data_IF_325082760250
#
_entry.id   IF_325082760250
#
_cell.length_a   1.000
_cell.length_b   1.000
_cell.length_c   1.000
_cell.angle_alpha   90.00
_cell.angle_beta   90.00
_cell.angle_gamma   90.00
#
_symmetry.space_group_name_H-M   'P 1'
#
loop_
_entity.id
_entity.type
_entity.pdbx_description
1 polymer ?
#
# COMPACT_ATOMS: atom_id res chain seq x y z
N UNK A 1 4.13 23.60 -5.16
CA UNK A 1 3.52 22.00 -4.54
C UNK A 1 4.04 22.61 -3.05
N UNK A 2 2.38 22.56 -2.26
CA UNK A 2 2.15 22.96 -0.85
C UNK A 2 2.68 21.44 -0.39
N UNK A 3 3.79 21.43 0.71
CA UNK A 3 4.07 20.68 1.42
C UNK A 3 3.64 20.52 2.80
N UNK A 4 2.38 21.01 2.88
CA UNK A 4 2.01 21.63 4.53
C UNK A 4 0.85 20.78 4.76
N UNK A 5 0.07 20.18 3.38
CA UNK A 5 -0.95 19.23 3.34
C UNK A 5 0.00 17.53 3.47
N UNK A 6 -0.64 17.04 4.91
CA UNK A 6 -0.58 15.98 5.58
C UNK A 6 -2.02 15.20 5.47
N UNK A 7 -2.16 14.41 4.52
CA UNK A 7 -3.34 13.82 4.58
C UNK A 7 -3.40 13.09 5.98
N UNK A 8 -4.93 12.74 6.55
CA UNK A 8 -5.11 12.27 8.10
C UNK A 8 -3.95 10.45 7.89
N UNK A 9 -4.10 9.98 6.62
CA UNK A 9 -3.67 8.71 6.62
C UNK A 9 -1.87 8.89 6.71
N UNK A 10 -1.64 10.14 7.12
CA UNK A 10 0.09 10.27 5.97
C UNK A 10 0.56 9.92 5.45
N UNK A 11 -0.35 9.14 4.06
CA UNK A 11 0.37 8.67 3.11
C UNK A 11 0.21 10.16 1.98
N UNK A 12 0.98 10.36 1.43
CA UNK A 12 0.79 10.94 -0.50
C UNK A 12 -0.65 10.84 -0.76
N UNK A 13 -1.59 11.94 -0.78
CA UNK A 13 -2.47 11.87 -1.58
C UNK A 13 -2.71 11.29 -2.96
N UNK A 14 -1.44 11.24 -3.84
CA UNK A 14 -1.08 10.96 -5.19
C UNK A 14 -0.44 9.54 -4.46
N UNK A 15 -0.88 8.45 -3.85
CA UNK A 15 -0.65 7.18 -4.67
C UNK A 15 -0.08 6.52 -4.99
N UNK A 16 0.35 6.60 -6.06
CA UNK A 16 1.25 6.12 -7.29
C UNK A 16 0.34 4.37 -7.59
N UNK A 17 -0.11 4.03 -8.90
CA UNK A 17 -0.41 2.84 -9.52
C UNK A 17 0.65 1.78 -8.86
N UNK A 18 2.24 2.00 -8.48
CA UNK A 18 3.16 1.45 -7.89
C UNK A 18 3.32 -0.04 -9.25
N UNK A 19 4.26 -0.79 -9.01
CA UNK A 19 4.49 -2.35 -9.43
C UNK A 19 3.23 -2.94 -9.23
N UNK A 20 2.59 -3.18 -9.53
CA UNK A 20 1.65 -3.84 -9.64
C UNK A 20 1.18 -5.97 -10.22
N UNK A 21 0.29 -6.23 -10.17
CA UNK A 21 0.14 -7.16 -11.20
C UNK A 21 -0.90 -7.25 -11.81
N UNK A 22 -1.14 -7.58 -12.62
CA UNK A 22 -3.11 -7.71 -13.15
C UNK A 22 -3.63 -8.71 -12.80
N UNK A 23 -4.47 -9.17 -12.02
CA UNK A 23 -5.21 -10.24 -11.93
C UNK A 23 -6.55 -10.29 -13.22
N UNK A 24 -6.24 -11.41 -13.69
CA UNK A 24 -7.06 -11.34 -15.25
C UNK A 24 -8.33 -12.69 -14.96
N UNK A 25 -9.77 -13.02 -15.34
CA UNK A 25 -10.20 -13.99 -15.12
C UNK A 25 -10.35 -14.67 -13.79
N UNK A 26 -10.16 -14.48 -12.91
CA UNK A 26 -10.99 -14.39 -11.96
C UNK A 26 -12.31 -13.31 -11.07
N UNK A 27 -13.16 -13.52 -9.99
CA UNK A 27 -13.48 -12.68 -9.43
C UNK A 27 -12.64 -11.65 -8.42
N UNK A 28 -13.17 -10.84 -7.97
CA UNK A 28 -13.43 -9.42 -7.18
C UNK A 28 -12.83 -10.60 -6.05
N UNK A 29 -11.39 -10.03 -5.66
CA UNK A 29 -10.31 -10.12 -4.29
C UNK A 29 -11.38 -10.41 -2.87
N UNK A 30 -11.42 -11.39 -2.55
CA UNK A 30 -12.34 -11.53 -0.81
C UNK A 30 -10.92 -11.25 0.24
N UNK A 31 -10.02 -11.88 0.15
CA UNK A 31 -8.65 -12.17 0.98
C UNK A 31 -7.35 -11.89 0.20
N UNK A 32 -6.66 -10.54 0.58
CA UNK A 32 -4.98 -10.56 -0.04
C UNK A 32 -4.15 -11.31 0.88
N UNK A 33 -3.22 -12.01 0.90
CA UNK A 33 -2.32 -12.38 1.88
C UNK A 33 -0.54 -11.40 1.33
N UNK A 34 -0.10 -10.70 2.44
CA UNK A 34 0.71 -9.89 1.77
C UNK A 34 1.76 -9.92 2.91
N UNK A 35 2.90 -10.30 2.44
CA UNK A 35 4.21 -10.22 3.60
C UNK A 35 5.41 -9.68 2.31
N UNK A 36 5.72 -8.95 3.38
CA UNK A 36 6.90 -7.77 3.57
C UNK A 36 7.95 -7.84 4.36
N UNK A 37 9.11 -6.92 4.00
CA UNK A 37 10.47 -6.47 4.68
C UNK A 37 10.67 -5.30 4.85
N UNK A 38 10.24 -4.89 5.64
CA UNK A 38 10.70 -3.14 6.86
C UNK A 38 12.30 -3.47 6.69
N UNK A 39 13.16 -2.93 5.84
CA UNK A 39 14.28 -3.00 5.68
C UNK A 39 14.60 -1.80 6.90
N UNK A 40 14.54 -0.69 6.82
CA UNK A 40 14.58 -0.18 8.18
C UNK A 40 14.49 -0.60 9.39
N UNK A 41 14.26 -1.56 9.63
CA UNK A 41 13.69 -2.08 11.04
C UNK A 41 14.05 -3.32 11.11
N UNK A 42 14.64 -3.86 10.13
CA UNK A 42 14.88 -5.39 9.96
C UNK A 42 14.04 -6.22 10.05
N UNK A 43 12.61 -6.06 10.17
CA UNK A 43 11.69 -7.14 10.40
C UNK A 43 10.64 -7.40 9.23
N UNK A 44 10.38 -8.52 9.04
CA UNK A 44 9.30 -8.97 8.17
C UNK A 44 7.71 -9.53 9.09
N UNK A 45 6.68 -8.73 8.31
CA UNK A 45 5.69 -9.18 8.53
C UNK A 45 4.97 -9.78 7.71
N UNK A 46 4.01 -10.13 8.04
CA UNK A 46 2.65 -10.84 7.03
C UNK A 46 1.92 -10.44 7.67
N UNK A 47 -0.06 -10.00 6.80
CA UNK A 47 -0.65 -9.66 7.27
C UNK A 47 -2.03 -10.57 6.03
N UNK A 48 -2.96 -10.95 6.46
CA UNK A 48 -4.58 -11.37 5.63
C UNK A 48 -5.11 -10.17 5.59
N UNK A 49 -5.52 -9.51 4.37
CA UNK A 49 -6.52 -8.05 4.18
C UNK A 49 -7.72 -8.52 3.94
N UNK A 50 -8.47 -8.53 4.43
CA UNK A 50 -9.90 -8.67 3.93
C UNK A 50 -10.66 -7.38 3.24
N UNK A 51 -10.98 -7.73 1.78
CA UNK A 51 -11.86 -6.43 1.41
C UNK A 51 -13.33 -6.79 1.45
N UNK A 52 -13.78 -5.67 2.19
CA UNK A 52 -15.38 -6.19 2.34
C UNK A 52 -16.07 -6.24 0.81
N UNK A 53 -17.12 -6.73 1.07
CA UNK A 53 -18.32 -6.67 0.17
C UNK A 53 -18.48 -5.14 -0.28
N UNK A 54 -18.63 -4.40 0.56
CA UNK A 54 -18.89 -3.26 -0.25
C UNK A 54 -18.01 -2.14 -0.92
N UNK A 55 -16.77 -2.71 -0.20
CA UNK A 55 -15.71 -2.39 -1.33
C UNK A 55 -15.55 -3.11 -2.72
N UNK A 56 -15.76 -4.25 -2.72
CA UNK A 56 -16.65 -4.71 -3.88
C UNK A 56 -17.22 -4.38 -4.78
N UNK A 57 -18.39 -4.32 -4.20
CA UNK A 57 -19.58 -3.81 -4.82
C UNK A 57 -19.36 -2.34 -5.72
N UNK A 58 -18.79 -1.20 -4.84
CA UNK A 58 -17.75 0.05 -5.39
C UNK A 58 -16.89 -0.53 -6.71
N UNK A 59 -16.25 -1.64 -6.87
CA UNK A 59 -15.21 -2.08 -8.06
C UNK A 59 -16.34 -2.22 -8.79
N UNK A 60 -18.02 -2.40 -9.10
CA UNK A 60 -18.55 -3.10 -10.13
C UNK A 60 -19.65 -1.77 -10.32
N UNK A 61 -19.40 -0.48 -9.29
CA UNK A 61 -19.83 0.23 -9.88
C UNK A 61 -19.31 1.81 -10.94
N UNK A 62 -19.93 1.91 -11.98
CA UNK A 62 -19.05 2.69 -12.93
C UNK A 62 -19.43 4.32 -12.44
N UNK A 63 -18.38 4.72 -12.35
CA UNK A 63 -18.28 6.21 -11.98
C UNK A 63 -18.16 7.21 -13.24
N UNK A 64 -18.61 8.49 -12.81
CA UNK A 64 -18.48 9.46 -14.14
C UNK A 64 -17.88 10.34 -13.45
N UNK A 65 -16.53 10.84 -13.97
CA UNK A 65 -15.81 11.80 -13.43
C UNK A 65 -14.94 12.50 -14.58
N UNK A 66 -14.42 13.96 -14.57
CA UNK A 66 -13.09 14.17 -15.14
C UNK A 66 -12.22 14.23 -15.00
N UNK A 67 -11.78 13.60 -16.29
CA UNK A 67 -10.74 12.92 -16.46
C UNK A 67 -9.51 13.74 -16.70
N UNK A 68 -8.63 14.28 -16.12
CA UNK A 68 -7.43 15.13 -16.51
C UNK A 68 -6.35 14.81 -17.85
N UNK A 69 -6.17 13.42 -17.87
CA UNK A 69 -5.43 12.64 -18.73
C UNK A 69 -6.44 12.94 -20.07
N UNK A 70 -7.03 12.87 -20.11
CA UNK A 70 -8.28 12.50 -21.57
C UNK A 70 -8.90 14.08 -21.56
N UNK A 71 -8.61 15.09 -20.56
CA UNK A 71 -9.44 16.43 -20.73
C UNK A 71 -11.29 16.24 -21.44
N UNK A 72 -11.66 15.46 -20.69
CA UNK A 72 -13.12 15.08 -20.61
C UNK A 72 -13.54 14.35 -19.56
N UNK A 73 -14.94 14.66 -19.26
CA UNK A 73 -15.52 13.67 -18.66
C UNK A 73 -16.01 11.97 -18.78
N UNK A 74 -15.00 10.92 -18.32
CA UNK A 74 -15.31 9.68 -18.25
C UNK A 74 -16.18 8.81 -17.77
N UNK A 75 -16.32 7.41 -17.96
CA UNK A 75 -17.20 6.64 -17.08
C UNK A 75 -16.07 5.92 -16.73
N UNK A 76 -15.81 5.37 -15.58
CA UNK A 76 -14.24 4.77 -15.05
C UNK A 76 -15.32 3.73 -14.54
N UNK A 77 -13.86 2.38 -13.64
CA UNK A 77 -14.43 1.51 -12.82
C UNK A 77 -12.62 1.78 -11.48
N UNK A 78 -13.18 1.34 -10.27
CA UNK A 78 -11.72 1.25 -9.19
C UNK A 78 -11.76 -0.08 -9.74
N UNK A 79 -10.57 -0.41 -10.32
CA UNK A 79 -10.25 -1.20 -10.76
C UNK A 79 -8.09 -1.45 -9.91
N UNK A 80 -7.78 -0.57 -9.27
CA UNK A 80 -6.93 -0.77 -8.41
C UNK A 80 -7.11 -1.29 -7.11
N UNK A 81 -6.56 -2.35 -6.58
CA UNK A 81 -6.57 -2.21 -4.88
C UNK A 81 -4.51 -1.86 -4.83
N UNK A 82 -4.40 -0.79 -4.00
CA UNK A 82 -3.23 -0.01 -3.53
C UNK A 82 -3.30 -0.45 -2.12
N UNK A 83 -2.06 -1.46 -1.97
CA UNK A 83 -1.34 -1.34 -0.09
C UNK A 83 0.02 -0.78 -0.12
N UNK A 84 0.17 -0.11 1.08
CA UNK A 84 0.78 0.83 1.43
C UNK A 84 1.45 0.13 2.58
N UNK A 85 3.13 -0.08 2.24
CA UNK A 85 3.55 -0.94 3.43
C UNK A 85 4.50 -0.50 4.66
N UNK A 86 4.48 -0.02 5.91
CA UNK A 86 4.96 0.65 6.30
C UNK A 86 6.06 0.39 7.23
N UNK A 87 7.48 0.48 8.46
CA UNK A 87 7.80 -0.14 9.28
C UNK A 87 6.62 -0.05 10.69
N UNK A 88 6.62 -1.11 11.55
CA UNK A 88 5.76 -1.15 12.66
C UNK A 88 4.75 -1.95 12.09
N UNK A 89 4.89 -2.78 11.12
CA UNK A 89 3.72 -3.64 10.36
C UNK A 89 2.54 -3.26 10.16
N UNK A 90 2.26 -1.95 9.44
CA UNK A 90 1.14 -1.27 8.84
C UNK A 90 1.39 -1.63 7.41
N UNK A 91 -0.17 -2.24 6.89
CA UNK A 91 -1.02 -2.27 5.83
C UNK A 91 -2.16 -1.33 5.54
N UNK A 92 -1.70 -0.30 4.94
CA UNK A 92 -3.21 0.51 4.35
C UNK A 92 -3.40 0.17 3.03
N UNK A 93 -5.21 -0.27 2.96
CA UNK A 93 -5.40 -0.48 1.86
C UNK A 93 -6.38 0.45 1.19
N UNK A 94 -6.14 0.77 0.01
CA UNK A 94 -7.03 1.65 -0.88
C UNK A 94 -7.16 1.16 -2.01
N UNK A 95 -9.10 1.51 -2.55
CA UNK A 95 -9.40 1.02 -4.09
C UNK A 95 -9.01 2.18 -4.76
N UNK A 96 -8.67 2.45 -5.83
CA UNK A 96 -8.73 3.27 -6.87
C UNK A 96 -8.93 2.62 -8.12
N UNK A 97 -8.94 3.90 -9.05
CA UNK A 97 -9.37 4.13 -10.84
C UNK A 97 -8.26 5.03 -11.03
N UNK A 98 -8.59 5.36 -12.42
CA UNK A 98 -8.10 5.60 -13.39
C UNK A 98 -8.27 7.21 -12.95
N UNK A 99 -8.18 8.49 -13.07
CA UNK A 99 -8.75 9.64 -12.69
C UNK A 99 -9.82 9.56 -11.96
N UNK A 100 -9.86 8.83 -10.90
CA UNK A 100 -10.69 8.43 -9.93
C UNK A 100 -10.08 8.84 -8.37
N UNK A 101 -10.83 9.48 -7.73
CA UNK A 101 -10.34 9.52 -6.32
C UNK A 101 -9.91 8.42 -5.31
N UNK A 102 -9.00 8.27 -4.46
CA UNK A 102 -9.04 6.51 -3.61
C UNK A 102 -10.17 6.33 -2.80
N UNK A 103 -10.42 5.16 -2.61
CA UNK A 103 -11.54 5.25 -1.25
C UNK A 103 -10.41 4.37 -0.39
N UNK A 104 -10.37 4.81 1.22
CA UNK A 104 -10.05 3.98 2.55
C UNK A 104 -10.68 2.58 2.34
N UNK A 105 -10.16 1.49 2.28
CA UNK A 105 -10.60 0.40 2.65
C UNK A 105 -10.35 -0.41 4.00
N UNK A 106 -9.24 -0.66 4.35
CA UNK A 106 -8.49 -1.15 5.93
C UNK A 106 -7.48 -0.64 6.29
N UNK A 107 -6.90 -0.67 7.09
CA UNK A 107 -5.75 -0.61 7.75
C UNK A 107 -5.47 -1.76 9.09
N UNK A 108 -4.82 -2.38 8.85
CA UNK A 108 -4.05 -3.64 9.22
C UNK A 108 -2.87 -3.36 9.85
N UNK A 109 -2.81 -4.17 11.21
CA UNK A 109 -1.52 -4.28 11.47
C UNK A 109 -1.18 -5.85 11.18
N UNK A 110 0.40 -6.40 10.43
CA UNK A 110 0.65 -7.37 10.68
C UNK A 110 1.62 -8.06 11.10
N UNK A 111 0.99 -8.97 11.87
CA UNK A 111 1.79 -9.75 12.40
C UNK A 111 4.12 -10.01 12.29
N UNK A 112 4.71 -10.38 13.43
CA UNK A 112 5.70 -10.30 13.31
C UNK A 112 5.95 -12.20 12.49
N UNK A 113 6.92 -12.06 11.46
CA UNK A 113 7.81 -13.32 10.89
C UNK A 113 8.47 -13.90 11.49
N UNK A 114 8.50 -14.68 12.50
CA UNK A 114 9.73 -15.03 13.12
C UNK A 114 11.07 -15.36 12.35
N UNK A 115 10.70 -16.28 10.96
CA UNK A 115 11.48 -17.02 9.92
C UNK A 115 12.42 -15.56 9.03
N UNK A 116 12.19 -14.61 9.57
CA UNK A 116 12.50 -13.10 9.03
C UNK A 116 12.52 -13.53 7.13
N UNK A 117 13.48 -12.84 6.41
CA UNK A 117 13.57 -12.55 5.24
C UNK A 117 13.68 -14.13 4.53
N UNK A 118 13.24 -14.18 3.32
CA UNK A 118 13.35 -15.56 2.37
C UNK A 118 12.88 -16.78 3.12
N UNK A 119 12.04 -16.66 4.31
CA UNK A 119 11.18 -18.01 4.69
C UNK A 119 12.58 -18.32 5.58
N UNK A 120 13.48 -17.82 5.98
CA UNK A 120 14.82 -18.36 7.07
C UNK A 120 15.63 -18.94 5.82
N UNK A 121 15.46 -18.53 4.77
CA UNK A 121 16.61 -19.67 3.54
C UNK A 121 17.88 -18.55 3.02
N UNK A 122 17.52 -17.02 3.62
CA UNK A 122 18.50 -15.85 3.58
C UNK A 122 19.65 -16.75 4.65
N UNK A 123 20.92 -16.87 4.46
CA UNK A 123 22.25 -16.50 5.24
C UNK A 123 22.72 -15.66 5.64
N UNK A 124 22.02 -14.61 4.65
CA UNK A 124 22.65 -12.76 5.11
C UNK A 124 21.88 -12.37 5.76
N UNK A 125 20.48 -12.59 6.59
CA UNK A 125 19.65 -11.70 6.71
C UNK A 125 18.94 -10.35 6.16
N UNK A 126 18.79 -9.34 6.74
CA UNK A 126 18.19 -8.27 5.66
C UNK A 126 19.36 -7.42 5.38
N UNK A 127 19.46 -7.27 4.25
CA UNK A 127 20.62 -6.66 3.20
C UNK A 127 20.78 -5.38 3.96
N UNK A 128 21.98 -4.73 4.55
CA UNK A 128 22.07 -3.60 4.78
C UNK A 128 21.61 -2.41 4.21
N UNK A 129 21.32 -1.28 5.02
CA UNK A 129 20.28 -0.17 4.13
C UNK A 129 21.66 0.99 3.34
N UNK A 130 21.33 1.56 2.18
CA UNK A 130 22.31 2.41 2.00
C UNK A 130 22.91 3.23 3.20
N UNK A 131 24.27 3.84 2.73
CA UNK A 131 24.83 4.99 3.95
C UNK A 131 23.83 5.81 4.15
N UNK A 132 23.14 6.54 3.17
CA UNK A 132 22.44 7.88 2.88
C UNK A 132 21.03 7.25 4.12
N UNK A 133 20.68 6.23 3.86
CA UNK A 133 19.34 5.86 4.46
C UNK A 133 19.73 5.65 6.01
N UNK A 134 20.55 4.42 6.06
CA UNK A 134 20.94 4.68 7.49
C UNK A 134 21.14 5.74 8.32
N UNK A 135 21.96 6.90 7.89
CA UNK A 135 22.58 7.80 8.33
C UNK A 135 20.96 9.04 8.46
N UNK A 136 19.94 8.65 7.93
CA UNK A 136 18.83 9.22 8.06
C UNK A 136 17.87 8.95 9.47
N UNK A 137 18.11 7.66 8.99
CA UNK A 137 17.46 6.77 10.63
C UNK A 137 18.01 7.22 11.72
N UNK A 138 19.41 6.86 11.88
CA UNK A 138 20.10 7.13 12.75
C UNK A 138 20.33 9.14 13.28
N UNK A 139 19.54 9.71 12.52
CA UNK A 139 19.55 11.44 13.20
C UNK A 139 17.66 11.98 13.08
N UNK A 140 17.10 10.55 12.61
CA UNK A 140 15.77 10.81 12.80
C UNK A 140 14.97 10.05 13.21
N UNK A 141 15.43 8.70 13.57
CA UNK A 141 14.52 8.09 13.74
C UNK A 141 13.75 7.14 12.94
N UNK A 142 13.36 5.90 12.81
CA UNK A 142 11.93 5.97 11.71
C UNK A 142 10.46 6.48 12.64
N UNK A 143 9.75 7.30 11.66
CA UNK A 143 8.45 8.02 12.39
C UNK A 143 7.13 6.87 12.34
N UNK A 144 7.28 6.10 13.23
CA UNK A 144 6.25 5.59 13.87
C UNK A 144 4.78 6.58 13.45
N UNK A 145 4.15 5.91 13.11
CA UNK A 145 2.57 6.50 12.96
C UNK A 145 2.31 7.71 11.63
N UNK A 146 3.22 7.96 11.03
CA UNK A 146 3.35 9.22 10.24
C UNK A 146 2.62 8.44 9.02
N UNK A 147 2.34 7.55 9.03
CA UNK A 147 1.64 6.88 7.75
C UNK A 147 0.61 6.41 8.03
#
# INVERSE_FOLDING_TARGET
MDFTFKPEDGWSTRTGVGSGKYVSGSDLPKLIYVRWQSLAEAQTYEVVIEIPEATRQSMLEPVRAYCRLDDRVIVNHRTYVTIGLAPGGIAQTWLRGVCLDRIKVTRTVGRIVPLGPDLGRSSSGYPPLEPESQTYIDAHGIPYGAW
#
